data_IF_664836450812
#
_entry.id   IF_664836450812
#
_cell.length_a   1.000
_cell.length_b   1.000
_cell.length_c   1.000
_cell.angle_alpha   90.00
_cell.angle_beta   90.00
_cell.angle_gamma   90.00
#
_symmetry.space_group_name_H-M   'P 1'
#
loop_
_entity.id
_entity.type
_entity.pdbx_description
1 polymer ?
#
# COMPACT_ATOMS: atom_id res chain seq x y z
N UNK A 1 -17.09 -7.38 6.06
CA UNK A 1 -17.57 -8.17 5.14
C UNK A 1 -16.43 -9.14 4.34
N UNK A 2 -15.00 -8.64 3.57
CA UNK A 2 -14.03 -9.79 2.63
C UNK A 2 -13.94 -10.88 4.09
N UNK A 3 -13.78 -10.90 5.72
CA UNK A 3 -13.50 -12.41 5.72
C UNK A 3 -14.77 -13.64 5.24
N UNK A 4 -15.90 -13.25 4.81
CA UNK A 4 -16.94 -14.37 4.40
C UNK A 4 -17.22 -14.98 3.14
N UNK A 5 -16.04 -13.63 2.27
CA UNK A 5 -16.21 -14.48 0.90
C UNK A 5 -14.58 -15.26 0.46
N UNK A 6 -13.55 -14.84 1.63
CA UNK A 6 -12.43 -15.54 1.68
C UNK A 6 -12.46 -16.90 2.27
N UNK A 7 -13.49 -16.83 3.23
CA UNK A 7 -13.67 -18.45 3.76
C UNK A 7 -14.22 -19.11 2.80
N UNK A 8 -15.56 -18.46 1.93
CA UNK A 8 -16.41 -19.31 0.85
C UNK A 8 -15.35 -19.92 -0.02
N UNK A 9 -14.35 -18.58 -0.32
CA UNK A 9 -13.47 -19.27 -1.25
C UNK A 9 -12.62 -20.81 -1.29
N UNK A 10 -12.15 -20.83 -0.07
CA UNK A 10 -11.14 -21.70 0.95
C UNK A 10 -12.06 -23.22 1.01
N UNK A 11 -13.36 -22.99 1.57
CA UNK A 11 -14.43 -24.15 1.48
C UNK A 11 -14.83 -24.76 -0.20
N UNK A 12 -14.86 -23.64 -1.18
CA UNK A 12 -14.65 -23.91 -2.22
C UNK A 12 -13.32 -24.74 -2.67
N UNK A 13 -12.36 -24.04 -2.66
CA UNK A 13 -11.02 -24.65 -3.01
C UNK A 13 -10.95 -26.88 -2.11
N UNK A 14 -11.00 -26.28 -0.83
CA UNK A 14 -11.72 -27.51 -0.21
C UNK A 14 -12.42 -28.75 -1.39
N UNK A 15 -13.40 -28.02 -1.44
CA UNK A 15 -14.40 -29.04 -2.28
C UNK A 15 -13.83 -29.46 -3.94
N UNK A 16 -12.74 -28.60 -4.53
CA UNK A 16 -12.34 -28.76 -5.78
C UNK A 16 -11.36 -29.78 -5.49
N UNK A 17 -10.32 -30.20 -4.27
CA UNK A 17 -9.87 -30.73 -4.09
C UNK A 17 -10.15 -32.31 -3.73
N UNK A 18 -10.92 -32.28 -3.12
CA UNK A 18 -11.81 -33.54 -2.75
C UNK A 18 -12.68 -34.26 -3.54
N UNK A 19 -12.67 -33.49 -5.20
CA UNK A 19 -13.51 -34.01 -6.70
C UNK A 19 -12.04 -34.18 -7.48
N UNK A 20 -10.81 -33.69 -7.08
CA UNK A 20 -9.89 -34.04 -8.05
C UNK A 20 -9.51 -35.27 -7.19
N UNK A 21 -9.29 -35.64 -5.96
CA UNK A 21 -9.05 -37.15 -5.53
C UNK A 21 -9.68 -38.06 -5.39
N UNK A 22 -10.85 -37.89 -5.81
CA UNK A 22 -12.14 -38.99 -6.23
C UNK A 22 -12.14 -39.22 -7.50
N UNK A 23 -11.23 -38.30 -8.48
CA UNK A 23 -11.47 -38.82 -9.95
C UNK A 23 -10.00 -39.43 -10.28
N UNK A 24 -9.19 -39.39 -8.96
CA UNK A 24 -7.49 -39.52 -9.55
C UNK A 24 -7.83 -41.20 -8.85
N UNK A 25 -8.86 -41.47 -7.90
CA UNK A 25 -8.81 -42.77 -7.74
C UNK A 25 -9.47 -43.87 -8.75
N UNK A 26 -9.83 -43.35 -10.14
CA UNK A 26 -10.18 -44.35 -11.00
C UNK A 26 -9.08 -45.08 -11.91
N UNK A 27 -9.05 -45.79 -12.48
CA UNK A 27 -8.35 -46.91 -13.40
C UNK A 27 -7.95 -45.92 -14.51
N UNK A 28 -6.74 -45.98 -15.50
CA UNK A 28 -6.25 -45.01 -16.26
C UNK A 28 -7.18 -45.00 -17.55
N UNK A 29 -8.72 -46.17 -17.76
CA UNK A 29 -9.40 -45.65 -18.53
C UNK A 29 -10.82 -44.48 -18.09
N UNK A 30 -10.65 -45.09 -17.01
CA UNK A 30 -11.93 -44.07 -16.41
C UNK A 30 -10.77 -42.18 -15.86
N UNK A 31 -9.83 -42.27 -15.54
CA UNK A 31 -9.34 -41.17 -15.50
C UNK A 31 -9.36 -40.51 -17.20
N UNK A 32 -8.85 -41.29 -18.36
CA UNK A 32 -8.64 -40.54 -19.86
C UNK A 32 -10.50 -39.61 -19.83
N UNK A 33 -11.39 -40.47 -19.27
CA UNK A 33 -12.64 -39.66 -19.53
C UNK A 33 -13.15 -38.80 -18.71
N UNK A 34 -12.35 -38.48 -17.70
CA UNK A 34 -11.89 -37.11 -17.18
C UNK A 34 -11.26 -36.30 -17.01
N UNK A 35 -10.23 -36.19 -18.08
CA UNK A 35 -9.37 -35.19 -18.40
C UNK A 35 -10.03 -33.69 -18.80
N UNK A 36 -10.69 -33.73 -19.43
CA UNK A 36 -11.51 -32.27 -19.55
C UNK A 36 -11.80 -31.41 -18.00
N UNK A 37 -12.53 -32.39 -17.18
CA UNK A 37 -12.73 -32.17 -16.10
C UNK A 37 -11.42 -31.95 -14.67
N UNK A 38 -10.42 -32.56 -14.47
CA UNK A 38 -9.06 -32.42 -14.56
C UNK A 38 -8.43 -30.89 -14.72
N UNK A 39 -8.39 -30.36 -16.22
CA UNK A 39 -7.82 -29.53 -16.42
C UNK A 39 -8.56 -28.17 -15.73
N UNK A 40 -10.39 -28.19 -16.12
CA UNK A 40 -10.95 -27.25 -15.64
C UNK A 40 -10.77 -27.38 -13.95
N UNK A 41 -10.85 -27.96 -13.22
CA UNK A 41 -10.26 -28.28 -11.79
C UNK A 41 -9.18 -27.45 -11.10
N UNK A 42 -7.95 -27.95 -12.22
CA UNK A 42 -6.61 -27.35 -12.34
C UNK A 42 -6.54 -25.81 -12.38
N UNK A 43 -7.58 -25.36 -13.62
CA UNK A 43 -7.65 -23.71 -13.82
C UNK A 43 -8.52 -22.93 -13.00
N UNK A 44 -9.40 -23.51 -12.11
CA UNK A 44 -9.78 -23.05 -10.67
C UNK A 44 -9.03 -23.24 -9.71
N UNK A 45 -8.22 -24.08 -9.87
CA UNK A 45 -7.81 -24.11 -8.37
C UNK A 45 -6.29 -22.96 -8.32
N UNK A 46 -6.13 -22.89 -9.43
CA UNK A 46 -4.96 -21.59 -9.90
C UNK A 46 -5.67 -20.32 -9.63
N UNK A 47 -6.94 -20.01 -10.21
CA UNK A 47 -7.44 -19.02 -9.79
C UNK A 47 -7.49 -18.97 -8.44
N UNK A 48 -8.44 -19.52 -7.91
CA UNK A 48 -8.68 -19.12 -6.42
C UNK A 48 -7.20 -18.98 -5.59
N UNK A 49 -6.02 -19.83 -5.64
CA UNK A 49 -4.96 -19.85 -5.01
C UNK A 49 -4.29 -18.33 -5.36
N UNK A 50 -4.61 -18.10 -6.48
CA UNK A 50 -3.95 -16.42 -6.87
C UNK A 50 -4.24 -15.17 -6.13
N UNK A 51 -6.17 -15.20 -5.77
CA UNK A 51 -6.89 -14.14 -5.10
C UNK A 51 -6.54 -14.77 -3.57
N UNK A 52 -6.38 -15.76 -2.84
CA UNK A 52 -5.56 -15.98 -1.79
C UNK A 52 -4.52 -15.26 -1.42
N UNK A 53 -3.37 -15.49 -2.46
CA UNK A 53 -2.18 -15.25 -2.28
C UNK A 53 -2.41 -13.67 -2.29
N UNK A 54 -2.92 -12.67 -3.24
CA UNK A 54 -2.68 -11.77 -3.44
C UNK A 54 -3.72 -10.88 -1.99
N UNK A 55 -4.86 -11.37 -1.08
CA UNK A 55 -5.28 -11.23 -0.30
C UNK A 55 -4.06 -11.29 0.77
N UNK A 56 -3.52 -12.31 1.04
CA UNK A 56 -2.58 -12.93 2.36
C UNK A 56 -1.31 -11.79 2.04
N UNK A 57 -1.12 -11.13 0.48
CA UNK A 57 0.14 -9.96 0.30
C UNK A 57 -0.27 -8.65 0.38
N UNK A 58 -1.92 -8.67 0.58
CA UNK A 58 -2.34 -7.29 1.01
C UNK A 58 -2.97 -6.85 2.24
N UNK A 59 -2.89 -8.11 3.04
CA UNK A 59 -3.44 -7.69 4.51
C UNK A 59 -2.51 -6.87 5.48
N UNK A 60 -3.08 -5.85 5.53
CA UNK A 60 -2.67 -4.50 6.63
C UNK A 60 -2.44 -3.59 5.62
N UNK A 61 -2.05 -3.63 4.31
CA UNK A 61 -2.23 -1.99 3.52
C UNK A 61 -3.85 -1.42 3.78
N UNK A 62 -3.54 -0.76 3.83
CA UNK A 62 -5.03 0.19 3.94
C UNK A 62 -4.91 0.77 2.58
N UNK A 63 -6.03 1.07 1.55
CA UNK A 63 -6.57 1.50 0.26
C UNK A 63 -7.95 2.82 0.59
N UNK A 64 -7.70 4.25 1.09
CA UNK A 64 -8.72 4.65 1.19
C UNK A 64 -8.41 5.92 -0.05
N UNK A 65 -9.84 6.39 -0.51
CA UNK A 65 -10.25 7.36 -1.75
C UNK A 65 -9.98 8.57 -1.31
N UNK A 66 -9.90 9.11 0.08
CA UNK A 66 -8.98 10.32 1.20
C UNK A 66 -9.53 10.29 2.34
N UNK A 67 -9.22 10.81 3.49
CA UNK A 67 -9.26 10.69 4.58
C UNK A 67 -8.99 12.03 5.24
N UNK A 68 -10.31 12.20 5.67
CA UNK A 68 -9.75 13.61 7.17
C UNK A 68 -10.50 13.11 8.25
N UNK A 69 -9.67 14.01 9.44
CA UNK A 69 -9.88 13.77 10.44
C UNK A 69 -9.97 12.67 11.31
N UNK A 70 -8.81 11.78 11.07
CA UNK A 70 -9.18 10.19 11.31
C UNK A 70 -7.49 10.45 11.57
N UNK A 71 -6.76 9.04 12.56
CA UNK A 71 -5.93 8.46 12.60
C UNK A 71 -5.92 7.21 12.13
N UNK A 72 -5.08 6.77 11.43
CA UNK A 72 -4.33 5.50 10.03
C UNK A 72 -3.53 4.60 10.57
N UNK A 73 -3.68 3.55 11.49
CA UNK A 73 -2.66 2.48 11.77
C UNK A 73 -2.81 1.09 10.89
N UNK A 74 -1.06 1.03 9.57
CA UNK A 74 -0.86 0.04 8.98
C UNK A 74 0.24 -0.70 9.34
N UNK A 75 -0.12 -2.31 9.14
CA UNK A 75 1.22 -2.67 9.39
C UNK A 75 2.26 -2.97 7.55
N UNK A 76 1.28 -2.36 6.78
CA UNK A 76 2.14 -2.40 5.38
C UNK A 76 1.19 -1.01 4.65
N UNK A 77 1.33 -1.38 3.31
CA UNK A 77 1.45 0.44 2.56
C UNK A 77 0.16 1.03 2.51
N UNK A 78 0.09 2.11 2.73
CA UNK A 78 -1.32 2.68 2.87
C UNK A 78 -1.18 4.23 1.83
N UNK A 79 -2.36 3.50 0.91
CA UNK A 79 -2.63 4.53 -0.46
C UNK A 79 -3.98 5.18 -0.36
N UNK A 80 -3.69 6.31 -0.74
CA UNK A 80 -4.66 7.45 -0.65
C UNK A 80 -4.94 7.66 -2.48
N UNK A 81 -5.73 7.10 -3.34
CA UNK A 81 -5.92 7.18 -4.37
C UNK A 81 -6.60 9.19 -5.09
N UNK A 82 -7.41 9.68 -4.88
CA UNK A 82 -7.89 10.90 -4.65
C UNK A 82 -7.28 11.87 -4.78
N UNK A 83 -7.64 13.29 -5.47
CA UNK A 83 -7.18 14.46 -5.54
C UNK A 83 -7.19 15.13 -4.03
N UNK A 84 -8.20 14.64 -3.70
CA UNK A 84 -8.55 15.53 -2.29
C UNK A 84 -7.33 15.00 -1.24
N UNK A 85 -6.92 13.80 -1.05
CA UNK A 85 -6.03 13.39 -0.31
C UNK A 85 -6.33 13.09 1.07
N UNK A 86 -5.39 13.47 1.80
CA UNK A 86 -5.55 13.74 3.39
C UNK A 86 -5.76 15.27 4.37
N UNK A 87 -6.33 14.89 4.79
CA UNK A 87 -6.67 16.50 5.78
C UNK A 87 -7.09 16.37 7.31
N UNK A 88 -5.97 17.27 8.20
CA UNK A 88 -5.91 16.74 9.80
C UNK A 88 -6.03 15.31 10.20
N UNK A 89 -4.81 14.55 9.61
CA UNK A 89 -4.72 13.03 9.74
C UNK A 89 -4.01 12.69 9.82
N UNK A 90 -3.79 11.96 11.16
CA UNK A 90 -2.53 11.27 11.66
C UNK A 90 -2.34 9.65 10.61
N UNK A 91 -1.06 9.46 10.51
CA UNK A 91 -1.28 8.15 9.66
C UNK A 91 0.12 7.61 10.09
N UNK A 92 0.50 6.08 10.80
CA UNK A 92 1.59 5.27 11.11
C UNK A 92 1.70 4.24 10.30
N UNK A 93 2.82 4.38 9.54
CA UNK A 93 2.98 2.60 9.02
C UNK A 93 4.42 1.82 8.72
N UNK A 94 4.21 1.06 8.68
CA UNK A 94 5.58 -0.16 8.56
C UNK A 94 5.87 0.19 7.12
N UNK A 95 4.87 0.04 6.23
CA UNK A 95 5.00 0.17 4.58
C UNK A 95 5.24 1.50 3.98
N UNK A 96 5.08 1.57 2.92
CA UNK A 96 5.26 3.10 2.28
C UNK A 96 3.56 3.97 2.09
N UNK A 97 3.99 5.02 1.95
CA UNK A 97 2.90 6.33 1.70
C UNK A 97 2.74 6.24 0.23
N UNK A 98 1.68 6.09 0.16
CA UNK A 98 1.04 6.64 -1.53
C UNK A 98 0.17 7.58 -1.46
N UNK A 99 0.30 9.21 -1.70
CA UNK A 99 -1.26 10.09 -1.72
C UNK A 99 -0.93 10.92 -3.30
N UNK A 100 -2.12 10.45 -4.23
CA UNK A 100 -2.34 11.17 -5.20
C UNK A 100 -2.93 12.32 -5.20
N UNK A 101 -2.87 12.64 -3.90
CA UNK A 101 -3.61 14.26 -3.46
C UNK A 101 -3.00 14.83 -2.30
N UNK A 102 -3.77 16.15 -2.11
CA UNK A 102 -3.17 16.85 -0.97
C UNK A 102 -3.01 16.34 0.49
N UNK A 103 -1.76 16.87 1.21
CA UNK A 103 -2.04 16.63 2.60
C UNK A 103 -1.85 17.88 3.24
N UNK A 104 -2.62 18.13 4.10
CA UNK A 104 -2.71 18.84 5.12
C UNK A 104 -3.12 18.86 6.70
N UNK A 105 -2.19 19.56 7.28
CA UNK A 105 -2.93 19.55 8.85
C UNK A 105 -2.40 18.06 9.30
N UNK A 106 -1.48 17.45 8.81
CA UNK A 106 -1.69 15.82 8.54
C UNK A 106 0.14 15.69 9.12
N UNK A 107 0.26 14.43 10.15
CA UNK A 107 1.47 13.95 10.80
C UNK A 107 1.37 12.29 9.82
N UNK A 108 2.55 11.88 8.89
CA UNK A 108 2.96 11.03 8.33
C UNK A 108 4.01 10.31 8.63
N UNK A 109 4.16 9.14 9.46
CA UNK A 109 5.18 8.31 9.87
C UNK A 109 5.37 7.52 8.88
N UNK A 110 6.11 6.62 8.16
CA UNK A 110 6.45 6.01 7.35
C UNK A 110 7.46 5.15 7.43
N UNK A 111 7.98 3.57 7.66
CA UNK A 111 9.82 3.51 7.51
C UNK A 111 9.71 3.15 6.10
N UNK A 112 8.86 3.22 4.72
CA UNK A 112 9.69 2.97 3.74
C UNK A 112 9.70 4.32 3.27
N UNK A 113 8.65 4.19 2.16
CA UNK A 113 8.71 5.88 1.08
C UNK A 113 7.62 6.27 0.69
N UNK A 114 8.00 7.39 0.82
CA UNK A 114 6.41 8.41 0.43
C UNK A 114 6.46 8.88 -0.67
N UNK A 115 5.36 8.81 -1.45
CA UNK A 115 5.30 9.71 -2.44
C UNK A 115 3.63 11.03 -2.31
N UNK A 116 4.21 11.95 -2.46
CA UNK A 116 3.42 13.16 -2.11
C UNK A 116 2.59 13.96 -3.38
N UNK A 117 1.67 13.97 -3.79
CA UNK A 117 1.15 15.11 -5.15
C UNK A 117 1.25 16.26 -4.66
N UNK A 118 0.68 16.82 -3.84
CA UNK A 118 0.85 18.43 -3.20
C UNK A 118 0.95 18.11 -1.46
N UNK A 119 1.88 18.92 -0.66
CA UNK A 119 2.20 18.98 0.75
C UNK A 119 1.86 20.49 0.90
N UNK A 120 1.25 20.42 2.11
CA UNK A 120 1.10 22.13 2.16
C UNK A 120 0.14 22.85 1.70
N UNK A 121 0.01 24.09 2.03
CA UNK A 121 -0.53 25.30 1.23
C UNK A 121 -0.21 26.26 1.72
N UNK A 122 -0.70 27.86 0.84
CA UNK A 122 0.27 29.07 1.38
C UNK A 122 -1.48 29.51 2.17
N UNK A 123 -0.55 29.96 3.43
CA UNK A 123 -1.76 30.84 4.70
C UNK A 123 -0.61 29.99 6.20
N UNK A 124 -1.51 30.55 6.83
CA UNK A 124 -1.68 30.18 8.07
C UNK A 124 -2.04 28.63 8.50
N UNK A 125 -1.82 27.94 9.51
CA UNK A 125 -2.21 26.73 9.53
C UNK A 125 -2.17 25.19 8.79
N UNK A 126 -0.87 25.15 8.00
CA UNK A 126 -0.74 24.27 6.35
C UNK A 126 0.17 23.33 7.07
N UNK A 127 0.50 22.72 8.35
CA UNK A 127 1.58 22.50 9.18
C UNK A 127 1.54 20.87 7.81
N UNK A 128 2.35 20.43 8.03
CA UNK A 128 2.39 18.86 7.75
C UNK A 128 3.98 18.46 7.56
N UNK A 129 4.18 17.14 8.47
CA UNK A 129 5.15 16.51 8.98
C UNK A 129 5.19 15.34 8.63
N UNK A 130 5.97 14.94 7.72
CA UNK A 130 6.42 13.62 7.36
C UNK A 130 8.03 13.01 7.91
N UNK A 131 7.55 11.64 8.69
CA UNK A 131 8.60 11.24 9.93
C UNK A 131 8.85 9.89 8.56
N UNK A 132 10.32 9.69 7.86
CA UNK A 132 10.47 8.38 7.53
C UNK A 132 11.87 8.06 8.69
N UNK A 133 12.44 6.82 8.22
CA UNK A 133 13.53 6.22 8.06
C UNK A 133 14.65 6.53 7.62
N UNK A 134 16.02 6.16 8.18
CA UNK A 134 17.01 6.46 7.53
C UNK A 134 17.14 6.26 5.83
N UNK A 135 16.40 5.14 5.43
CA UNK A 135 16.36 4.86 4.20
C UNK A 135 15.12 5.63 3.28
N UNK A 136 14.31 5.58 4.12
CA UNK A 136 13.31 6.57 3.75
C UNK A 136 13.61 7.52 2.19
N UNK A 137 13.01 7.28 1.27
CA UNK A 137 12.74 8.17 0.04
C UNK A 137 11.63 9.03 -0.01
N UNK A 138 11.51 9.98 0.27
CA UNK A 138 10.50 11.41 -0.08
C UNK A 138 10.42 11.76 -1.23
N UNK A 139 9.11 11.60 -2.21
CA UNK A 139 8.91 11.97 -3.25
C UNK A 139 7.48 13.15 -3.01
N UNK A 140 7.97 14.35 -3.59
CA UNK A 140 6.77 15.34 -3.50
C UNK A 140 6.47 16.04 -4.70
N UNK A 141 5.95 15.81 -5.75
CA UNK A 141 5.40 16.89 -6.51
C UNK A 141 5.25 18.28 -6.57
N UNK A 142 4.73 19.01 -5.59
CA UNK A 142 4.50 19.85 -5.42
C UNK A 142 4.91 20.12 -3.68
N UNK A 143 5.48 21.30 -2.63
CA UNK A 143 5.72 21.24 -1.67
C UNK A 143 5.61 22.52 -1.59
N UNK A 144 4.68 22.69 -0.39
CA UNK A 144 4.78 24.52 -0.06
C UNK A 144 5.41 24.65 1.35
N UNK A 145 6.06 26.09 1.31
CA UNK A 145 6.78 26.16 2.30
C UNK A 145 6.52 25.80 3.55
N UNK A 146 7.52 25.49 4.64
CA UNK A 146 7.23 25.08 5.92
C UNK A 146 6.42 23.46 6.26
N UNK A 147 6.42 22.67 4.52
CA UNK A 147 6.34 21.18 4.97
C UNK A 147 7.73 20.97 6.03
N UNK A 148 7.48 19.95 6.68
CA UNK A 148 8.76 19.42 7.79
C UNK A 148 8.54 17.90 6.93
N UNK A 149 9.95 17.59 7.60
CA UNK A 149 10.69 16.91 7.13
C UNK A 149 11.47 15.51 8.16
N UNK A 150 11.38 15.30 8.86
CA UNK A 150 12.53 13.96 9.27
C UNK A 150 12.90 12.78 8.93
N UNK A 151 14.61 12.17 8.56
CA UNK A 151 14.67 11.50 8.53
C UNK A 151 15.29 10.66 10.12
N UNK A 152 14.83 10.03 10.36
CA UNK A 152 15.08 9.32 12.06
C UNK A 152 15.05 10.82 12.85
N UNK A 153 16.28 11.05 13.27
CA UNK A 153 16.46 12.65 14.17
C UNK A 153 17.02 13.97 13.22
N UNK A 154 16.95 13.83 12.05
CA UNK A 154 17.62 15.14 10.51
C UNK A 154 16.17 15.39 10.23
N UNK A 155 16.28 16.85 10.69
CA UNK A 155 15.28 17.62 10.09
C UNK A 155 15.32 18.08 9.05
N UNK A 156 14.33 18.35 8.33
CA UNK A 156 14.55 19.37 7.00
C UNK A 156 12.97 20.38 7.05
N UNK A 157 13.62 21.69 6.34
CA UNK A 157 12.35 21.89 6.23
C UNK A 157 12.18 22.35 4.83
N UNK A 158 10.81 22.02 4.17
CA UNK A 158 10.98 22.89 2.76
C UNK A 158 10.94 24.13 2.44
N UNK A 159 11.87 24.76 1.77
CA UNK A 159 12.23 26.47 1.52
C UNK A 159 11.50 26.96 0.54
N UNK A 160 11.13 25.84 -0.79
CA UNK A 160 10.66 26.26 -1.95
C UNK A 160 10.04 25.42 -2.73
N UNK A 161 8.73 25.57 -3.22
CA UNK A 161 8.05 24.36 -3.40
C UNK A 161 7.91 24.37 -5.27
N UNK A 162 8.61 22.89 -5.52
CA UNK A 162 8.94 22.51 -6.53
C UNK A 162 8.52 20.89 -6.52
N UNK A 163 9.10 20.27 -7.72
CA UNK A 163 9.22 18.77 -7.72
C UNK A 163 10.32 18.44 -7.06
N UNK A 164 10.37 17.68 -5.46
CA UNK A 164 11.68 17.72 -4.90
C UNK A 164 11.31 15.90 -4.73
N UNK A 165 12.34 15.31 -4.89
CA UNK A 165 13.37 14.46 -4.23
C UNK A 165 14.28 14.92 -3.09
N UNK A 166 13.32 14.02 -1.68
CA UNK A 166 14.43 14.35 -0.62
C UNK A 166 14.70 12.62 0.16
N UNK A 167 16.34 12.30 0.16
CA UNK A 167 16.82 11.29 0.59
C UNK A 167 17.80 11.63 1.86
N UNK A 168 18.08 11.01 2.32
CA UNK A 168 19.76 10.48 2.99
C UNK A 168 20.91 10.20 2.06
N UNK A 169 21.89 10.91 1.95
CA UNK A 169 23.39 10.17 1.33
C UNK A 169 24.05 9.18 2.35
N UNK A 170 24.87 8.88 1.98
CA UNK A 170 26.00 8.69 2.86
C UNK A 170 26.37 8.59 4.18
N UNK A 171 26.58 10.54 3.71
CA UNK A 171 27.05 11.19 4.91
C UNK A 171 25.66 11.32 6.18
N UNK A 172 24.28 11.27 6.14
CA UNK A 172 23.12 11.32 6.33
C UNK A 172 23.10 13.16 6.48
N UNK A 173 23.61 13.64 4.94
CA UNK A 173 22.79 14.56 4.99
C UNK A 173 21.67 14.53 3.78
N UNK A 174 20.86 15.15 4.33
CA UNK A 174 19.86 15.17 3.11
C UNK A 174 19.85 16.50 1.79
N UNK A 175 19.45 15.40 0.91
CA UNK A 175 20.11 15.79 -0.59
C UNK A 175 18.64 16.10 -1.28
N UNK A 176 18.57 17.08 -1.70
CA UNK A 176 17.42 17.29 -2.89
C UNK A 176 17.55 17.00 -4.13
N UNK A 177 16.93 16.56 -4.95
CA UNK A 177 16.85 16.52 -6.33
C UNK A 177 15.45 16.83 -6.82
N UNK A 178 15.59 17.95 -7.91
CA UNK A 178 14.49 18.72 -8.30
C UNK A 178 14.21 17.48 -9.49
N UNK A 179 12.89 17.21 -9.68
CA UNK A 179 12.46 16.41 -10.72
C UNK A 179 11.51 16.67 -11.91
#
# INVERSE_FOLDING_TARGET
RSSNVLQNLLEYLKSLVKTLNNILDYDIIGLIKHLNSLKEIYEKILFISRILAEEHENKGRILAKWVHDSKIYAMKDVIITSEAGCYNTKISTNGSVSINGKVKMSTIEFDKNIFVKEAGSHGVGSYVLLKGSKNSIVKILYGYEGVELYFDKIGYKLKNGEKIKLYLDKDEKVVEDII
#
